data_IF_956938992630
#
_entry.id   IF_956938992630
#
_cell.length_a   1.000
_cell.length_b   1.000
_cell.length_c   1.000
_cell.angle_alpha   90.00
_cell.angle_beta   90.00
_cell.angle_gamma   90.00
#
_symmetry.space_group_name_H-M   'P 1'
#
loop_
_entity.id
_entity.type
_entity.pdbx_description
1 polymer ?
#
# COMPACT_ATOMS: atom_id res chain seq x y z
N UNK A 1 19.37 21.54 -3.92
CA UNK A 1 18.48 22.70 -4.22
C UNK A 1 19.00 23.78 -3.68
N UNK A 2 18.29 24.94 -3.67
CA UNK A 2 18.57 26.48 -3.17
C UNK A 2 18.31 26.38 -1.81
N UNK A 3 18.66 26.65 -0.58
CA UNK A 3 18.49 26.95 0.56
C UNK A 3 16.24 27.74 0.65
N UNK A 4 16.41 28.40 0.15
CA UNK A 4 14.98 29.21 -0.37
C UNK A 4 13.77 28.10 -0.73
N UNK A 5 14.16 27.21 -1.05
CA UNK A 5 13.69 25.93 -1.55
C UNK A 5 12.91 25.11 -0.03
N UNK A 6 12.96 25.34 0.95
CA UNK A 6 13.11 24.60 2.30
C UNK A 6 11.52 24.12 2.62
N UNK A 7 10.84 25.71 2.97
CA UNK A 7 9.66 26.29 3.30
C UNK A 7 8.59 25.30 2.26
N UNK A 8 9.08 25.42 0.44
CA UNK A 8 7.76 24.50 -0.31
C UNK A 8 8.10 23.30 0.03
N UNK A 9 9.10 22.60 0.64
CA UNK A 9 9.70 21.13 0.46
C UNK A 9 8.75 20.65 2.19
N UNK A 10 8.83 20.93 3.04
CA UNK A 10 7.88 20.62 4.19
C UNK A 10 6.35 21.13 4.06
N UNK A 11 5.81 21.71 3.11
CA UNK A 11 4.61 22.05 3.09
C UNK A 11 3.95 20.75 2.35
N UNK A 12 5.00 20.24 1.16
CA UNK A 12 5.15 18.99 0.46
C UNK A 12 5.02 17.79 0.52
N UNK A 13 5.77 18.03 2.17
CA UNK A 13 6.04 16.54 2.95
C UNK A 13 7.46 15.85 2.02
N UNK A 14 8.31 16.62 1.24
CA UNK A 14 9.41 16.45 0.84
C UNK A 14 10.59 16.85 1.92
N UNK A 15 11.34 15.77 2.83
CA UNK A 15 12.26 15.97 3.55
C UNK A 15 13.50 16.46 2.83
N UNK A 16 14.35 17.16 3.45
CA UNK A 16 15.70 18.04 3.51
C UNK A 16 16.52 17.75 4.18
N UNK A 17 18.20 17.63 3.79
CA UNK A 17 19.36 17.97 4.27
C UNK A 17 20.18 19.54 3.97
N UNK A 18 20.60 20.13 4.76
CA UNK A 18 21.03 21.52 4.71
C UNK A 18 22.46 20.79 4.34
N UNK A 19 23.22 21.19 3.23
CA UNK A 19 24.42 20.75 2.68
C UNK A 19 25.54 21.96 3.28
N UNK A 20 24.94 23.35 2.50
CA UNK A 20 25.64 24.85 3.36
C UNK A 20 25.02 25.25 3.24
N UNK A 21 25.40 26.96 3.91
CA UNK A 21 24.28 27.72 3.75
C UNK A 21 23.82 28.18 2.59
N UNK A 22 23.95 27.35 1.55
CA UNK A 22 23.54 28.15 -0.31
C UNK A 22 22.51 26.74 -0.57
N UNK A 23 22.67 25.65 0.02
CA UNK A 23 22.08 24.46 -1.03
C UNK A 23 21.39 23.72 0.48
N UNK A 24 20.29 22.40 -0.54
CA UNK A 24 19.76 21.91 0.18
C UNK A 24 19.76 20.48 -0.40
N UNK A 25 19.16 19.26 0.11
CA UNK A 25 19.22 18.00 -0.67
C UNK A 25 18.58 17.85 -0.67
N UNK A 26 17.26 17.69 -1.37
CA UNK A 26 15.93 16.98 -0.85
C UNK A 26 16.03 15.42 -0.95
N UNK A 27 15.28 15.08 -0.23
CA UNK A 27 15.06 13.31 0.16
C UNK A 27 13.82 12.98 -0.10
N UNK A 28 13.26 12.37 -1.04
CA UNK A 28 12.29 12.08 -1.62
C UNK A 28 11.78 10.42 -1.22
N UNK A 29 10.99 10.09 -0.56
CA UNK A 29 10.66 8.73 0.08
C UNK A 29 10.09 7.66 -1.40
N UNK A 30 10.16 6.28 -1.03
CA UNK A 30 10.03 5.71 -2.48
C UNK A 30 8.38 5.72 -2.57
N UNK A 31 7.12 6.36 -1.86
CA UNK A 31 6.22 6.44 -2.22
C UNK A 31 6.18 7.65 -3.11
N UNK A 32 6.88 9.16 -2.59
CA UNK A 32 7.32 9.87 -3.61
C UNK A 32 7.85 10.30 -4.84
N UNK A 33 9.13 9.15 -5.19
CA UNK A 33 9.69 8.85 -6.08
C UNK A 33 8.94 7.87 -7.38
N UNK A 34 8.52 6.53 -6.55
CA UNK A 34 7.64 5.68 -7.55
C UNK A 34 6.16 6.58 -7.77
N UNK A 35 5.76 7.52 -7.04
CA UNK A 35 4.45 8.20 -7.77
C UNK A 35 4.74 9.17 -9.30
N UNK A 36 6.94 9.99 -9.00
CA UNK A 36 7.22 10.50 -10.41
C UNK A 36 6.80 9.33 -11.36
N UNK A 37 7.52 8.56 -10.89
CA UNK A 37 8.22 7.18 -11.67
C UNK A 37 6.47 6.77 -12.53
N UNK A 38 5.34 7.00 -12.10
CA UNK A 38 4.30 6.32 -12.54
C UNK A 38 3.62 7.55 -13.43
N UNK A 39 3.62 8.63 -13.30
CA UNK A 39 2.98 10.06 -14.13
C UNK A 39 3.86 9.95 -15.43
N UNK A 40 5.27 9.76 -15.03
CA UNK A 40 5.94 10.06 -15.67
C UNK A 40 5.61 8.87 -17.18
N UNK A 41 5.77 7.19 -16.54
CA UNK A 41 5.09 6.42 -17.56
C UNK A 41 3.79 6.56 -18.19
N UNK A 42 2.80 7.15 -17.55
CA UNK A 42 1.72 7.22 -17.70
C UNK A 42 1.66 8.31 -18.47
N UNK A 43 2.60 9.58 -18.38
CA UNK A 43 2.64 10.32 -19.63
C UNK A 43 3.49 10.31 -21.09
N UNK A 44 4.40 9.15 -20.93
CA UNK A 44 4.82 8.59 -22.20
C UNK A 44 4.00 7.74 -22.74
N UNK A 45 3.51 6.99 -22.55
CA UNK A 45 2.02 5.92 -23.06
C UNK A 45 0.85 6.93 -23.52
N UNK A 46 1.08 8.02 -23.11
CA UNK A 46 -0.38 8.69 -23.81
C UNK A 46 0.47 9.63 -25.02
N UNK A 47 1.80 10.08 -24.84
CA UNK A 47 2.77 10.90 -26.15
C UNK A 47 2.50 9.68 -26.90
N UNK A 48 2.58 8.41 -26.83
CA UNK A 48 3.04 6.90 -27.63
C UNK A 48 1.39 6.77 -28.21
N UNK A 49 0.17 7.03 -27.54
CA UNK A 49 -0.58 7.20 -28.30
C UNK A 49 -1.34 5.50 -27.64
N UNK A 50 -0.38 4.87 -26.82
CA UNK A 50 -0.72 3.78 -26.51
C UNK A 50 -1.62 3.62 -25.33
N UNK A 51 -1.68 4.75 -24.31
CA UNK A 51 -2.67 4.56 -22.88
C UNK A 51 -4.08 4.20 -22.92
N UNK A 52 -4.92 4.39 -24.46
CA UNK A 52 -6.20 4.02 -24.68
C UNK A 52 -6.51 2.64 -25.11
N UNK A 53 -5.56 1.93 -25.40
CA UNK A 53 -5.28 0.75 -25.76
C UNK A 53 -6.17 -0.24 -24.72
N UNK A 54 -6.06 -0.25 -23.72
CA UNK A 54 -6.15 -0.87 -22.34
C UNK A 54 -6.77 -0.16 -21.07
N UNK A 55 -7.58 -1.25 -20.41
CA UNK A 55 -8.19 -0.99 -19.27
C UNK A 55 -6.38 -0.24 -18.04
N UNK A 56 -6.26 0.42 -17.65
CA UNK A 56 -4.70 0.58 -16.75
C UNK A 56 -5.31 0.51 -15.69
N UNK A 57 -4.39 -0.24 -14.58
CA UNK A 57 -4.42 -0.40 -13.36
C UNK A 57 -2.67 -0.18 -12.87
N UNK A 58 -3.12 0.13 -11.30
CA UNK A 58 -1.76 -0.32 -10.18
C UNK A 58 -1.98 -1.29 -9.24
N UNK A 59 -1.28 -1.94 -9.18
CA UNK A 59 -1.12 -3.09 -7.48
C UNK A 59 -0.30 -2.10 -6.63
N UNK A 60 -0.90 -1.72 -5.41
CA UNK A 60 -0.38 -1.46 -4.38
C UNK A 60 -0.72 -1.95 -3.06
N UNK A 61 0.44 -2.60 -2.42
CA UNK A 61 0.22 -2.46 -0.80
C UNK A 61 -0.62 -1.29 -0.09
N UNK A 62 -1.47 -2.24 0.67
CA UNK A 62 -2.44 -1.03 1.92
C UNK A 62 -1.47 -0.02 2.38
N UNK A 63 -0.43 -0.41 2.73
CA UNK A 63 0.56 0.30 3.27
C UNK A 63 1.22 1.28 2.36
N UNK A 64 0.64 1.90 0.82
CA UNK A 64 1.55 2.56 0.04
C UNK A 64 0.44 4.07 0.14
N UNK A 65 1.44 5.73 -0.06
CA UNK A 65 1.10 6.81 0.23
C UNK A 65 -0.55 6.49 -0.86
N UNK A 66 -1.31 7.08 0.20
CA UNK A 66 -3.00 7.95 -0.46
C UNK A 66 -2.73 8.91 -2.12
N UNK A 67 -1.52 9.08 -1.60
CA UNK A 67 -1.60 9.95 -3.18
C UNK A 67 -1.59 9.13 -4.56
N UNK A 68 -0.95 7.57 -4.62
CA UNK A 68 -1.45 7.03 -5.71
C UNK A 68 -2.63 6.73 -5.89
N UNK A 69 -3.66 6.78 -5.01
CA UNK A 69 -5.15 6.56 -5.14
C UNK A 69 -5.76 7.58 -5.55
N UNK A 70 -4.88 8.84 -4.86
CA UNK A 70 -5.51 10.43 -5.77
C UNK A 70 -5.54 10.65 -7.23
N UNK A 71 -3.93 10.06 -7.59
CA UNK A 71 -3.46 10.32 -8.70
C UNK A 71 -4.27 9.42 -9.57
N UNK A 72 -4.50 7.85 -9.50
CA UNK A 72 -4.96 6.92 -9.94
C UNK A 72 -6.22 7.40 -10.47
N UNK A 73 -7.05 7.66 -9.57
CA UNK A 73 -8.26 8.13 -9.10
C UNK A 73 -8.42 9.70 -10.81
N UNK A 74 -7.75 10.37 -10.74
CA UNK A 74 -7.54 11.72 -11.52
C UNK A 74 -7.24 11.51 -13.02
N UNK A 75 -6.59 9.91 -12.93
CA UNK A 75 -5.92 9.67 -14.81
C UNK A 75 -6.40 8.33 -15.02
N UNK A 76 -7.77 7.89 -14.38
CA UNK A 76 -8.93 7.00 -15.01
C UNK A 76 -7.85 5.61 -14.65
N UNK A 77 -7.15 5.36 -13.62
CA UNK A 77 -6.82 4.26 -13.24
C UNK A 77 -7.36 3.06 -12.47
N UNK A 78 -6.98 2.07 -12.48
CA UNK A 78 -7.94 1.22 -11.73
C UNK A 78 -7.44 1.21 -10.22
N UNK A 79 -7.09 0.92 -9.48
CA UNK A 79 -6.50 0.25 -8.23
C UNK A 79 -6.92 -0.89 -7.54
N UNK A 80 -5.38 -1.78 -6.99
CA UNK A 80 -5.95 -3.13 -6.79
C UNK A 80 -5.21 -2.99 -5.37
N UNK A 81 -5.77 -3.18 -4.43
CA UNK A 81 -4.88 -3.39 -3.23
C UNK A 81 -4.41 -4.26 -2.71
N UNK A 82 -3.74 -5.06 -2.38
CA UNK A 82 -3.18 -5.77 -1.48
C UNK A 82 -2.02 -5.64 0.01
N UNK A 83 -2.10 -6.75 0.36
CA UNK A 83 -1.40 -6.66 2.15
C UNK A 83 0.00 -6.11 1.68
N UNK A 84 0.42 -6.08 2.57
CA UNK A 84 2.07 -5.87 2.64
C UNK A 84 3.14 -6.89 2.11
N UNK A 85 3.88 -6.61 1.14
CA UNK A 85 4.91 -7.58 0.87
C UNK A 85 4.39 -8.03 -0.93
N UNK A 86 5.66 -7.91 -1.52
CA UNK A 86 6.20 -8.08 -2.65
C UNK A 86 5.08 -9.62 -3.72
N UNK A 87 5.14 -10.49 -2.78
CA UNK A 87 4.78 -11.95 -2.93
C UNK A 87 2.91 -11.74 -3.65
N UNK A 88 1.89 -10.96 -2.68
CA UNK A 88 0.90 -10.49 -3.35
C UNK A 88 0.69 -9.68 -4.37
N UNK A 89 1.41 -9.04 -4.67
CA UNK A 89 1.55 -8.15 -5.85
C UNK A 89 1.79 -9.40 -6.77
N UNK A 90 2.60 -10.00 -6.69
CA UNK A 90 2.90 -11.43 -7.89
C UNK A 90 1.75 -12.23 -7.68
N UNK A 91 0.80 -12.25 -6.74
CA UNK A 91 -0.39 -13.17 -6.70
C UNK A 91 -1.65 -12.20 -7.31
N UNK A 92 -1.68 -11.13 -7.15
CA UNK A 92 -2.58 -10.48 -8.27
C UNK A 92 -2.21 -10.87 -9.81
N UNK A 93 -0.93 -10.61 -10.11
CA UNK A 93 -0.86 -10.53 -11.79
C UNK A 93 -1.19 -11.90 -12.38
N UNK A 94 -0.83 -13.33 -11.03
CA UNK A 94 -1.05 -14.85 -11.37
C UNK A 94 -2.75 -14.83 -11.65
N UNK A 95 -3.52 -14.61 -10.92
CA UNK A 95 -4.91 -14.46 -11.34
C UNK A 95 -5.42 -13.21 -12.19
N UNK A 96 -4.52 -12.35 -12.65
CA UNK A 96 -5.11 -11.70 -13.94
C UNK A 96 -4.60 -12.13 -15.19
N UNK A 97 -3.32 -12.99 -15.16
CA UNK A 97 -3.14 -13.97 -16.10
C UNK A 97 -4.06 -14.97 -16.14
N UNK A 98 -4.28 -15.78 -15.10
CA UNK A 98 -5.17 -17.07 -15.20
C UNK A 98 -6.90 -16.37 -16.04
N UNK A 99 -7.17 -15.53 -15.68
CA UNK A 99 -8.52 -14.74 -15.97
C UNK A 99 -8.45 -14.46 -17.33
N UNK A 100 -6.96 -13.71 -17.88
CA UNK A 100 -6.97 -13.59 -19.32
C UNK A 100 -6.62 -14.57 -20.28
N UNK A 101 -5.92 -15.83 -19.88
CA UNK A 101 -6.25 -17.11 -20.04
C UNK A 101 -7.35 -18.35 -20.58
N UNK A 102 -8.64 -17.79 -19.36
CA UNK A 102 -9.52 -18.68 -19.56
C UNK A 102 -10.80 -17.87 -19.80
N UNK A 103 -10.67 -16.49 -19.49
CA UNK A 103 -12.05 -15.92 -19.64
C UNK A 103 -12.74 -15.91 -20.99
N UNK A 104 -12.60 -16.46 -22.30
CA UNK A 104 -12.49 -16.09 -23.58
C UNK A 104 -13.20 -14.87 -24.06
N UNK A 105 -12.03 -13.71 -23.37
CA UNK A 105 -12.93 -12.09 -23.49
C UNK A 105 -13.73 -11.41 -22.84
N UNK A 106 -13.57 -12.11 -21.71
CA UNK A 106 -14.57 -10.93 -20.78
C UNK A 106 -13.79 -10.38 -19.83
N UNK A 107 -14.78 -9.99 -19.60
CA UNK A 107 -13.74 -8.96 -18.22
C UNK A 107 -13.44 -9.38 -17.46
N UNK A 108 -12.07 -8.77 -16.85
CA UNK A 108 -11.20 -9.62 -15.96
C UNK A 108 -11.58 -8.55 -14.41
N UNK A 109 -12.08 -9.62 -13.27
CA UNK A 109 -12.53 -9.10 -12.27
C UNK A 109 -11.64 -9.45 -11.05
N UNK A 110 -11.34 -8.63 -10.32
CA UNK A 110 -10.46 -9.08 -9.21
C UNK A 110 -10.82 -8.70 -7.56
N UNK A 111 -10.86 -9.10 -7.04
CA UNK A 111 -11.75 -9.13 -5.38
C UNK A 111 -9.82 -8.74 -5.19
N UNK A 112 -9.96 -7.41 -4.17
CA UNK A 112 -8.94 -6.46 -3.65
C UNK A 112 -8.68 -7.16 -2.06
N UNK A 113 -7.93 -6.81 -1.52
CA UNK A 113 -7.86 -7.22 0.09
C UNK A 113 -8.69 -6.64 1.13
N UNK A 114 -9.73 -5.82 0.54
CA UNK A 114 -10.48 -4.91 1.42
C UNK A 114 -11.72 -5.71 0.88
N UNK A 115 -11.78 -6.76 -0.13
CA UNK A 115 -13.21 -7.04 -0.24
C UNK A 115 -13.72 -6.62 -1.39
N UNK A 116 -13.20 -5.86 -2.49
CA UNK A 116 -13.77 -5.03 -3.12
C UNK A 116 -13.47 -5.34 -4.64
N UNK A 117 -14.56 -5.92 -5.31
CA UNK A 117 -14.48 -6.11 -6.64
C UNK A 117 -13.79 -5.13 -8.14
N UNK A 118 -12.84 -5.04 -8.39
CA UNK A 118 -11.81 -4.16 -9.26
C UNK A 118 -12.36 -4.72 -10.19
N UNK A 119 -13.25 -3.88 -11.84
CA UNK A 119 -13.55 -4.98 -12.40
C UNK A 119 -12.21 -3.93 -13.49
N UNK A 120 -11.18 -4.83 -13.89
CA UNK A 120 -9.75 -4.62 -14.92
C UNK A 120 -10.07 -4.40 -16.66
N UNK A 121 -11.62 -4.48 -16.92
CA UNK A 121 -11.97 -4.66 -18.04
C UNK A 121 -11.07 -5.85 -19.24
N UNK A 122 -11.92 -6.30 -19.88
CA UNK A 122 -11.01 -7.65 -21.14
C UNK A 122 -9.53 -6.98 -21.91
N UNK A 123 -9.09 -6.14 -21.92
CA UNK A 123 -7.73 -6.03 -21.99
C UNK A 123 -6.75 -4.95 -20.46
N UNK A 124 -6.58 -6.20 -19.53
CA UNK A 124 -5.74 -4.75 -18.87
C UNK A 124 -4.52 -4.76 -18.68
N UNK A 125 -4.08 -3.73 -18.35
CA UNK A 125 -2.58 -3.52 -18.33
C UNK A 125 -2.12 -2.51 -17.55
N UNK A 126 -0.90 -3.44 -16.56
CA UNK A 126 -0.70 -3.14 -15.84
C UNK A 126 0.75 -1.41 -16.12
N UNK A 127 0.32 -0.42 -15.17
CA UNK A 127 0.70 0.93 -14.91
C UNK A 127 2.35 0.29 -14.09
N UNK A 128 1.54 0.19 -13.13
CA UNK A 128 2.78 0.05 -12.29
C UNK A 128 2.66 -0.94 -10.51
N UNK A 129 3.18 -1.38 -10.40
CA UNK A 129 2.75 -2.45 -8.86
C UNK A 129 3.86 -2.10 -8.04
N UNK A 130 3.96 -1.42 -6.75
CA UNK A 130 5.01 -1.41 -5.74
C UNK A 130 4.28 -1.40 -4.44
N UNK A 131 5.45 -1.34 -3.27
CA UNK A 131 5.65 -1.12 -2.03
C UNK A 131 5.98 0.53 -1.39
N UNK A 132 5.73 0.37 -0.45
CA UNK A 132 5.86 1.42 0.37
C UNK A 132 7.49 1.68 0.48
N UNK A 133 8.35 0.18 0.96
CA UNK A 133 9.25 0.03 1.32
C UNK A 133 10.24 -0.24 0.17
N UNK A 134 9.91 0.53 -1.03
CA UNK A 134 11.17 0.70 -2.42
C UNK A 134 11.14 -0.67 -3.60
N UNK A 135 10.33 -1.04 -3.23
CA UNK A 135 10.09 -2.59 -4.76
C UNK A 135 9.30 -2.05 -5.69
N UNK A 136 9.51 -2.46 -6.81
CA UNK A 136 8.82 -1.74 -7.79
C UNK A 136 8.93 -2.38 -9.11
N UNK A 137 7.64 -2.61 -10.33
CA UNK A 137 7.55 -3.12 -11.28
C UNK A 137 7.13 -2.15 -12.25
N UNK A 138 6.99 -2.26 -13.53
CA UNK A 138 6.35 -1.68 -14.71
C UNK A 138 5.08 -3.06 -15.56
N UNK A 139 4.40 -2.76 -15.50
CA UNK A 139 4.01 -3.94 -16.56
C UNK A 139 4.27 -3.74 -18.43
N UNK A 140 4.44 -4.83 -18.81
CA UNK A 140 4.58 -4.67 -20.47
C UNK A 140 3.47 -3.98 -20.93
N UNK A 141 3.10 -3.52 -22.32
CA UNK A 141 1.93 -2.91 -23.10
C UNK A 141 1.30 -4.13 -23.25
N UNK A 142 1.91 -4.82 -24.15
CA UNK A 142 0.73 -6.26 -24.07
C UNK A 142 1.45 -7.82 -23.26
N UNK A 143 0.98 -8.91 -23.08
CA UNK A 143 1.42 -10.00 -22.47
C UNK A 143 3.03 -10.71 -22.77
N UNK A 144 3.43 -11.06 -22.18
CA UNK A 144 4.56 -11.34 -22.76
C UNK A 144 4.35 -12.74 -22.75
N UNK A 145 4.55 -13.90 -24.32
CA UNK A 145 4.41 -15.51 -23.64
C UNK A 145 5.52 -16.02 -24.06
N UNK A 146 6.06 -16.80 -23.19
CA UNK A 146 7.55 -17.03 -23.35
C UNK A 146 7.30 -18.34 -24.46
N UNK A 147 8.52 -18.87 -25.04
CA UNK A 147 8.49 -20.38 -25.82
C UNK A 147 7.84 -21.51 -25.22
N UNK A 148 7.80 -21.41 -23.98
CA UNK A 148 7.15 -22.77 -23.40
C UNK A 148 5.53 -22.31 -23.09
N UNK A 149 4.92 -21.26 -23.26
CA UNK A 149 3.83 -20.99 -23.83
C UNK A 149 3.35 -20.21 -22.35
N UNK A 150 4.27 -19.53 -21.55
CA UNK A 150 3.87 -19.26 -20.13
C UNK A 150 3.67 -17.91 -20.47
N UNK A 151 2.71 -17.12 -19.91
CA UNK A 151 1.81 -15.89 -20.22
C UNK A 151 2.30 -14.54 -18.92
N UNK A 152 2.66 -13.73 -18.97
CA UNK A 152 3.21 -12.97 -17.78
C UNK A 152 2.72 -11.52 -18.23
N UNK A 153 2.11 -10.77 -17.53
CA UNK A 153 1.62 -9.15 -17.67
C UNK A 153 2.56 -8.03 -17.18
N UNK A 154 3.64 -8.63 -16.33
CA UNK A 154 5.03 -8.01 -15.47
C UNK A 154 5.93 -9.24 -14.96
N UNK A 155 6.86 -8.33 -14.84
CA UNK A 155 8.07 -8.99 -13.69
C UNK A 155 7.32 -9.55 -12.38
N UNK A 156 7.54 -10.98 -11.99
CA UNK A 156 6.71 -10.98 -10.82
C UNK A 156 7.62 -10.77 -9.19
N UNK A 157 8.63 -10.09 -9.46
CA UNK A 157 9.37 -9.63 -8.64
C UNK A 157 10.06 -8.32 -8.89
N UNK A 158 10.31 -7.89 -7.68
CA UNK A 158 10.72 -6.41 -7.76
C UNK A 158 12.00 -6.52 -9.35
N UNK A 159 12.37 -5.15 -9.50
CA UNK A 159 13.02 -4.60 -10.56
C UNK A 159 13.31 -3.61 -10.19
N UNK A 160 14.61 -3.89 -9.85
CA UNK A 160 15.89 -2.86 -10.24
C UNK A 160 16.54 -2.05 -11.47
N UNK A 161 16.30 -2.76 -12.47
CA UNK A 161 16.58 -2.47 -13.65
C UNK A 161 15.39 -1.75 -14.23
N UNK A 162 14.19 -2.19 -14.20
CA UNK A 162 13.43 -1.19 -14.32
C UNK A 162 13.46 0.19 -13.76
N UNK A 163 13.68 0.18 -12.52
CA UNK A 163 13.50 1.38 -11.23
C UNK A 163 14.43 2.24 -11.89
N UNK A 164 15.98 2.16 -12.40
CA UNK A 164 16.98 2.38 -13.16
C UNK A 164 16.96 3.06 -14.39
N UNK A 165 15.95 2.34 -15.55
CA UNK A 165 15.91 2.81 -16.75
C UNK A 165 14.76 3.57 -16.61
N UNK A 166 13.81 3.60 -15.84
CA UNK A 166 12.75 4.95 -16.25
C UNK A 166 12.89 5.99 -15.39
N UNK A 167 13.14 6.08 -14.32
CA UNK A 167 14.07 6.51 -13.43
C UNK A 167 15.42 7.85 -14.07
N UNK A 168 16.08 6.79 -14.56
CA UNK A 168 17.51 7.82 -15.51
C UNK A 168 16.73 8.66 -17.01
N UNK A 169 15.54 8.23 -17.67
CA UNK A 169 15.18 8.97 -18.33
C UNK A 169 13.87 9.83 -17.82
N UNK A 170 13.52 9.81 -16.81
CA UNK A 170 12.98 10.71 -16.08
C UNK A 170 13.60 11.75 -15.77
N UNK A 171 14.64 11.48 -14.82
CA UNK A 171 15.65 12.39 -15.00
C UNK A 171 16.63 13.17 -15.92
N UNK A 172 16.42 12.83 -16.97
CA UNK A 172 17.13 12.46 -18.49
C UNK A 172 15.78 14.29 -18.83
N UNK A 173 14.85 13.31 -18.83
CA UNK A 173 13.51 14.65 -19.45
C UNK A 173 13.56 15.90 -18.63
N UNK A 174 13.71 15.42 -17.24
CA UNK A 174 13.50 16.97 -16.34
C UNK A 174 14.72 17.60 -16.25
N UNK A 175 15.48 17.04 -16.28
CA UNK A 175 16.96 18.05 -16.90
C UNK A 175 16.63 19.06 -18.22
N UNK A 176 16.15 18.49 -19.23
CA UNK A 176 15.99 19.03 -20.21
C UNK A 176 14.77 19.96 -20.08
N UNK A 177 13.53 19.94 -19.09
CA UNK A 177 12.92 21.21 -18.57
C UNK A 177 13.79 22.18 -17.65
N UNK A 178 14.30 21.83 -17.54
CA UNK A 178 15.31 22.59 -16.22
C UNK A 178 14.33 22.76 -15.10
N UNK A 179 14.11 21.36 -14.57
CA UNK A 179 13.23 20.90 -13.45
C UNK A 179 13.93 19.96 -12.51
N UNK A 180 14.04 20.37 -10.99
CA UNK A 180 14.15 19.23 -10.32
C UNK A 180 12.92 18.35 -10.33
N UNK A 181 13.61 17.42 -9.20
CA UNK A 181 12.87 16.13 -8.90
C UNK A 181 11.59 16.91 -7.98
N UNK A 182 11.87 17.72 -7.01
CA UNK A 182 10.79 17.88 -5.94
C UNK A 182 10.05 19.10 -6.78
N UNK A 183 10.58 20.08 -7.45
CA UNK A 183 9.39 20.78 -8.14
C UNK A 183 8.68 19.88 -9.61
N UNK A 184 8.56 18.71 -9.74
CA UNK A 184 8.21 18.00 -10.46
C UNK A 184 7.36 17.08 -9.66
N UNK A 185 7.17 17.05 -8.29
CA UNK A 185 6.58 15.89 -7.72
C UNK A 185 5.67 17.17 -6.90
N UNK A 186 6.17 18.57 -7.02
CA UNK A 186 4.80 19.72 -6.31
C UNK A 186 4.09 20.03 -7.37
N UNK A 187 4.61 19.73 -8.50
CA UNK A 187 3.97 20.28 -9.60
C UNK A 187 2.58 19.16 -10.15
N UNK A 188 3.23 17.68 -9.95
CA UNK A 188 2.62 16.47 -10.07
C UNK A 188 1.16 16.55 -8.89
N UNK A 189 1.13 16.67 -7.58
CA UNK A 189 0.50 17.36 -6.65
C UNK A 189 -0.41 18.22 -7.01
N UNK A 190 -0.31 19.44 -7.55
CA UNK A 190 -0.91 20.41 -7.75
C UNK A 190 -1.76 20.09 -9.27
N UNK A 191 -1.19 19.65 -10.33
CA UNK A 191 -1.56 19.20 -11.48
C UNK A 191 -2.87 17.77 -11.01
N UNK A 192 -2.98 17.53 -10.47
CA UNK A 192 -3.73 16.16 -9.90
C UNK A 192 -4.47 16.47 -8.60
N UNK A 193 -4.34 17.72 -8.10
CA UNK A 193 -4.94 18.04 -6.94
C UNK A 193 -5.05 17.09 -5.86
N UNK A 194 -3.79 16.71 -5.38
CA UNK A 194 -3.37 15.23 -4.37
C UNK A 194 -3.49 16.21 -3.13
N UNK A 195 -4.24 15.59 -2.29
CA UNK A 195 -4.71 16.26 -1.01
C UNK A 195 -3.59 15.25 0.12
N UNK A 196 -3.22 13.73 0.21
CA UNK A 196 -2.87 13.07 0.35
C UNK A 196 -1.08 13.02 0.29
N UNK A 197 -0.53 14.16 0.76
CA UNK A 197 0.91 14.07 0.16
C UNK A 197 1.67 13.71 1.20
N UNK A 198 1.63 13.52 2.89
CA UNK A 198 2.32 13.21 3.91
C UNK A 198 1.67 11.77 3.99
N UNK A 199 2.62 10.94 4.01
CA UNK A 199 3.14 9.70 4.46
C UNK A 199 3.74 9.57 5.61
N UNK A 200 3.45 8.58 6.57
CA UNK A 200 4.05 8.57 8.09
C UNK A 200 4.34 6.64 8.07
N UNK A 201 5.64 6.40 8.96
CA UNK A 201 5.40 4.86 9.84
C UNK A 201 6.33 4.95 10.63
N UNK A 202 5.45 4.43 11.72
CA UNK A 202 5.99 4.29 13.08
C UNK A 202 6.08 2.48 13.25
N UNK A 203 7.59 2.37 14.14
CA UNK A 203 8.30 1.06 14.61
C UNK A 203 8.33 1.01 15.78
N UNK A 204 6.82 0.71 16.31
CA UNK A 204 6.82 0.49 17.95
C UNK A 204 7.32 -1.21 18.16
N UNK A 205 8.66 -1.06 18.90
CA UNK A 205 8.79 -2.10 19.74
C UNK A 205 8.37 -2.16 21.44
N UNK A 206 8.05 -3.46 21.50
CA UNK A 206 7.45 -3.54 22.77
C UNK A 206 8.56 -4.25 24.07
N UNK A 207 10.16 -3.89 23.38
CA UNK A 207 11.21 -4.29 24.65
C UNK A 207 11.98 -3.40 24.02
N UNK A 208 13.44 -3.22 24.97
CA UNK A 208 14.50 -2.68 24.94
C UNK A 208 15.50 -3.02 23.68
N UNK A 209 15.54 -2.82 22.03
CA UNK A 209 16.53 -2.99 21.32
C UNK A 209 17.79 -3.06 21.60
N UNK A 210 18.44 -2.28 22.37
CA UNK A 210 19.43 -1.72 22.86
C UNK A 210 20.31 -2.69 23.90
N UNK A 211 19.42 -3.83 24.78
CA UNK A 211 19.86 -4.46 25.88
C UNK A 211 20.86 -5.17 24.92
N UNK A 212 22.23 -5.37 25.84
CA UNK A 212 23.18 -5.68 25.58
C UNK A 212 23.60 -6.99 26.02
N UNK A 213 22.68 -7.93 26.71
CA UNK A 213 23.06 -9.37 26.76
C UNK A 213 21.86 -9.94 26.53
N UNK A 214 22.01 -10.99 25.45
CA UNK A 214 21.59 -11.68 24.56
C UNK A 214 20.36 -12.64 25.78
N UNK A 215 20.42 -13.09 26.92
CA UNK A 215 19.42 -14.05 27.36
C UNK A 215 18.34 -12.98 27.36
N UNK A 216 18.64 -11.71 28.38
CA UNK A 216 17.72 -10.49 28.58
C UNK A 216 16.82 -9.97 27.65
N UNK A 217 17.92 -9.60 26.56
CA UNK A 217 16.94 -9.25 25.34
C UNK A 217 15.77 -10.75 25.10
N UNK A 218 16.72 -11.70 24.68
CA UNK A 218 15.29 -12.89 24.46
C UNK A 218 14.60 -13.02 24.95
N UNK A 219 14.34 -12.68 26.59
CA UNK A 219 13.22 -12.81 27.24
C UNK A 219 12.68 -11.90 27.02
N UNK A 220 12.63 -10.38 27.10
CA UNK A 220 12.24 -9.29 26.69
C UNK A 220 11.76 -9.36 25.43
N UNK A 221 12.20 -10.10 24.36
CA UNK A 221 11.33 -10.06 22.83
C UNK A 221 10.17 -11.21 23.03
N UNK A 222 10.19 -11.78 23.95
CA UNK A 222 9.11 -12.95 24.43
C UNK A 222 7.81 -12.44 24.75
N UNK A 223 7.92 -11.29 25.62
CA UNK A 223 7.21 -10.51 26.58
C UNK A 223 6.13 -9.53 25.85
N UNK A 224 7.72 -8.73 24.92
CA UNK A 224 7.03 -7.85 23.63
C UNK A 224 6.02 -8.66 22.87
N UNK A 225 6.74 -9.96 22.58
CA UNK A 225 5.38 -10.83 21.47
C UNK A 225 3.97 -11.02 22.02
N UNK A 226 3.97 -10.83 23.27
CA UNK A 226 2.74 -10.84 24.30
C UNK A 226 1.89 -9.48 24.38
N UNK A 227 2.67 -8.83 24.35
CA UNK A 227 2.42 -7.26 24.09
C UNK A 227 1.75 -6.99 22.80
N UNK A 228 2.48 -7.10 21.96
CA UNK A 228 1.99 -6.67 20.79
C UNK A 228 1.06 -7.34 20.31
N UNK A 229 0.55 -9.08 20.48
CA UNK A 229 -0.04 -9.66 19.92
C UNK A 229 -1.58 -9.00 20.68
N UNK A 230 -1.65 -8.46 21.81
CA UNK A 230 -2.73 -8.02 22.57
C UNK A 230 -3.08 -6.98 21.63
N UNK A 231 -1.94 -5.77 21.32
CA UNK A 231 -2.46 -4.38 20.50
C UNK A 231 -3.33 -4.80 19.39
N UNK A 232 -2.46 -5.70 18.47
CA UNK A 232 -3.03 -6.29 17.13
C UNK A 232 -4.34 -6.76 17.30
N UNK A 233 -4.84 -8.29 17.90
CA UNK A 233 -6.00 -7.91 18.13
C UNK A 233 -7.06 -7.58 18.59
N UNK A 234 -6.91 -6.69 19.18
CA UNK A 234 -7.56 -5.61 19.95
C UNK A 234 -8.48 -4.60 18.11
N UNK A 235 -7.39 -4.56 17.39
CA UNK A 235 -8.22 -3.85 16.48
C UNK A 235 -8.50 -4.87 15.50
N UNK A 236 -7.97 -6.57 15.00
CA UNK A 236 -8.37 -7.40 14.04
C UNK A 236 -9.40 -8.00 14.24
N UNK A 237 -9.46 -7.88 16.31
CA UNK A 237 -11.34 -8.16 16.09
C UNK A 237 -12.55 -7.15 15.68
N UNK A 238 -12.19 -6.36 15.96
CA UNK A 238 -12.84 -4.77 15.16
C UNK A 238 -13.44 -4.85 13.92
N UNK A 239 -11.90 -4.80 12.93
CA UNK A 239 -12.24 -5.31 11.45
C UNK A 239 -12.94 -6.64 11.02
N UNK A 240 -12.83 -7.70 11.62
CA UNK A 240 -13.02 -9.23 11.18
C UNK A 240 -14.90 -8.97 11.83
N UNK A 241 -15.32 -8.36 12.70
CA UNK A 241 -16.35 -8.33 13.19
C UNK A 241 -17.59 -7.17 12.36
N UNK A 242 -16.77 -6.51 12.08
CA UNK A 242 -17.34 -5.89 11.12
C UNK A 242 -17.33 -5.90 9.58
N UNK A 243 -16.45 -6.97 9.19
CA UNK A 243 -16.33 -7.94 7.94
C UNK A 243 -16.94 -8.76 7.95
N UNK A 244 -17.43 -9.22 9.03
CA UNK A 244 -18.90 -10.57 9.30
C UNK A 244 -20.29 -10.19 9.54
N UNK A 245 -20.32 -8.55 9.55
CA UNK A 245 -21.46 -7.51 9.54
C UNK A 245 -22.07 -7.74 11.13
N UNK A 246 -20.82 -8.27 12.22
CA UNK A 246 -21.61 -8.19 13.72
C UNK A 246 -21.47 -6.73 13.80
N UNK A 247 -20.77 -6.16 13.77
CA UNK A 247 -20.83 -4.75 13.93
C UNK A 247 -20.96 -3.51 13.07
N UNK A 248 -21.27 -2.29 13.05
CA UNK A 248 -21.31 -1.26 11.97
C UNK A 248 -19.59 -0.18 12.45
N UNK A 249 -19.82 0.82 11.36
CA UNK A 249 -18.93 1.40 11.82
C UNK A 249 -19.11 2.81 12.49
N UNK A 250 -20.39 2.44 13.02
CA UNK A 250 -20.30 3.75 14.41
C UNK A 250 -20.47 2.92 15.54
N UNK A 251 -20.36 1.40 15.57
CA UNK A 251 -19.98 0.81 16.47
C UNK A 251 -18.54 0.77 17.00
N UNK A 252 -17.87 0.43 15.79
CA UNK A 252 -16.44 0.38 15.85
C UNK A 252 -15.76 2.06 16.23
N UNK A 253 -17.05 3.02 15.39
CA UNK A 253 -16.12 4.20 16.36
C UNK A 253 -15.86 4.69 17.80
N UNK A 254 -17.66 4.15 18.61
CA UNK A 254 -18.22 3.94 19.66
C UNK A 254 -16.42 3.30 20.49
N UNK A 255 -16.24 2.20 19.88
CA UNK A 255 -15.33 1.65 20.77
C UNK A 255 -13.80 2.60 20.39
N UNK A 256 -13.51 2.93 19.69
CA UNK A 256 -12.02 3.91 19.91
C UNK A 256 -12.79 5.12 20.13
N UNK A 257 -13.67 5.67 20.45
CA UNK A 257 -13.33 6.86 21.37
C UNK A 257 -13.88 6.69 22.80
N UNK A 258 -14.36 5.67 23.02
CA UNK A 258 -14.32 5.30 24.86
C UNK A 258 -12.67 4.62 25.07
N UNK A 259 -11.81 4.05 23.73
CA UNK A 259 -10.74 3.80 24.41
C UNK A 259 -9.70 4.62 24.24
N UNK A 260 -9.70 5.76 23.09
CA UNK A 260 -8.90 6.52 22.61
C UNK A 260 -9.16 8.33 23.30
N UNK A 261 -10.09 8.21 23.64
CA UNK A 261 -11.20 9.49 24.46
C UNK A 261 -10.99 10.38 23.40
N UNK A 262 -10.28 12.12 24.19
CA UNK A 262 -9.95 13.00 23.67
C UNK A 262 -8.99 13.05 22.68
N UNK A 263 -7.81 12.05 22.82
CA UNK A 263 -6.38 12.08 22.08
C UNK A 263 -6.86 12.11 20.97
N UNK A 264 -7.62 10.94 20.20
CA UNK A 264 -7.67 11.26 18.67
C UNK A 264 -8.76 11.36 18.02
N UNK A 265 -9.24 12.22 17.28
CA UNK A 265 -10.76 12.34 16.24
C UNK A 265 -10.97 11.17 15.57
N UNK A 266 -11.95 10.29 15.80
CA UNK A 266 -12.36 9.41 14.63
C UNK A 266 -13.97 10.10 14.21
N UNK A 267 -14.02 10.99 14.49
CA UNK A 267 -15.31 11.67 13.84
C UNK A 267 -16.08 11.64 12.39
N UNK A 268 -14.79 11.40 11.55
CA UNK A 268 -15.01 11.23 10.42
C UNK A 268 -14.35 9.87 9.64
N UNK A 269 -14.27 8.71 10.84
CA UNK A 269 -14.23 7.37 10.42
C UNK A 269 -14.96 6.78 9.74
N UNK A 270 -14.55 6.82 7.89
CA UNK A 270 -15.21 5.43 7.49
C UNK A 270 -15.49 4.04 7.08
N UNK A 271 -14.61 4.01 7.70
CA UNK A 271 -14.52 2.38 7.92
C UNK A 271 -13.53 1.78 8.11
N UNK A 272 -13.75 -0.01 8.85
CA UNK A 272 -12.33 -0.12 9.66
C UNK A 272 -12.38 -2.00 8.62
N UNK A 273 -11.31 -1.50 7.99
CA UNK A 273 -10.88 -3.01 7.01
C UNK A 273 -9.81 -3.82 7.71
N UNK A 274 -10.34 -5.04 6.82
CA UNK A 274 -8.97 -6.41 7.38
C UNK A 274 -8.41 -6.54 6.36
N UNK A 275 -7.26 -6.14 6.16
CA UNK A 275 -5.85 -6.44 5.31
C UNK A 275 -5.19 -7.25 5.41
N UNK A 276 -5.26 -8.58 5.43
CA UNK A 276 -4.44 -9.42 5.84
C UNK A 276 -3.94 -10.38 6.97
N UNK A 277 -3.40 -8.89 7.31
CA UNK A 277 -2.58 -9.22 8.57
C UNK A 277 -2.68 -8.28 9.98
N UNK A 278 -3.31 -7.41 9.58
CA UNK A 278 -3.49 -6.16 10.07
C UNK A 278 -5.32 -5.40 10.29
N UNK A 279 -5.18 -4.09 10.63
CA UNK A 279 -6.55 -3.19 10.29
C UNK A 279 -6.02 -1.97 10.01
N UNK A 280 -6.97 -1.61 9.33
CA UNK A 280 -6.90 -0.20 8.20
C UNK A 280 -8.35 0.45 8.67
N UNK A 281 -7.59 1.76 9.32
CA UNK A 281 -8.57 2.90 9.13
C UNK A 281 -8.47 3.47 8.60
N UNK A 282 -10.04 3.39 7.98
CA UNK A 282 -10.19 4.74 6.47
C UNK A 282 -11.02 5.84 6.74
N UNK A 283 -10.70 7.02 6.71
CA UNK A 283 -11.27 8.40 6.93
C UNK A 283 -11.26 9.06 5.76
N UNK A 284 -12.08 10.02 5.63
CA UNK A 284 -11.84 10.70 4.35
C UNK A 284 -10.52 11.60 3.88
N UNK A 285 -10.01 12.13 4.80
CA UNK A 285 -8.56 12.51 4.66
C UNK A 285 -7.46 11.95 5.04
N UNK A 286 -7.49 10.83 5.02
CA UNK A 286 -6.18 10.09 5.63
C UNK A 286 -6.64 8.29 5.36
N UNK A 287 -5.70 7.39 5.86
CA UNK A 287 -5.82 6.35 6.37
C UNK A 287 -4.82 6.18 7.59
N UNK A 288 -5.21 5.18 8.42
CA UNK A 288 -4.16 4.65 9.26
C UNK A 288 -4.09 3.24 9.18
N UNK A 289 -2.97 2.39 9.32
CA UNK A 289 -2.84 1.10 8.76
C UNK A 289 -2.45 0.35 10.75
N UNK A 290 -2.57 -0.57 11.17
CA UNK A 290 -2.02 -1.17 12.26
C UNK A 290 -1.41 -2.38 11.96
N UNK A 291 -0.31 -3.22 11.97
CA UNK A 291 -0.18 -4.71 11.83
C UNK A 291 1.21 -4.75 12.51
N UNK A 292 0.80 -6.38 12.80
CA UNK A 292 2.23 -6.70 13.45
C UNK A 292 3.42 -6.91 12.63
N UNK A 293 4.64 -6.98 13.01
CA UNK A 293 6.15 -7.57 12.03
C UNK A 293 6.11 -8.46 12.19
N UNK A 294 6.24 -8.94 10.71
CA UNK A 294 6.34 -10.50 11.11
C UNK A 294 7.74 -11.48 11.62
N UNK A 295 8.65 -10.30 12.07
CA UNK A 295 10.08 -10.45 12.11
C UNK A 295 10.58 -10.53 13.36
N UNK A 296 9.66 -9.84 14.58
CA UNK A 296 9.64 -8.86 15.45
C UNK A 296 8.97 -8.43 16.29
N UNK A 297 9.52 -8.68 17.36
CA UNK A 297 8.11 -7.84 18.96
C UNK A 297 7.77 -6.73 18.74
N UNK A 298 7.58 -5.88 17.55
CA UNK A 298 7.19 -4.76 16.57
C UNK A 298 5.54 -4.46 16.23
N UNK A 299 4.97 -3.47 16.66
CA UNK A 299 3.99 -2.94 15.46
C UNK A 299 4.25 -1.82 14.29
N UNK A 300 3.67 -2.36 13.58
CA UNK A 300 3.62 -1.41 12.39
C UNK A 300 2.91 -0.60 12.67
N UNK A 301 3.14 0.71 12.83
CA UNK A 301 1.75 1.64 12.21
C UNK A 301 1.57 2.66 11.07
N UNK A 302 1.08 2.25 9.56
CA UNK A 302 1.40 3.38 8.95
C UNK A 302 0.18 4.64 8.66
N UNK A 303 0.63 5.63 7.90
CA UNK A 303 -0.46 6.74 8.01
C UNK A 303 -0.14 7.52 6.43
N UNK A 304 -1.34 7.55 6.11
CA UNK A 304 -1.34 8.69 4.96
C UNK A 304 -2.69 9.68 4.73
N UNK A 305 -1.60 10.85 4.44
CA UNK A 305 -3.11 12.19 4.32
C UNK A 305 -2.61 13.37 3.93
N UNK A 306 -3.09 14.41 4.89
CA UNK A 306 -3.07 15.34 4.37
C UNK A 306 -2.46 16.33 5.76
N UNK A 307 -2.38 15.55 6.36
CA UNK A 307 -1.92 16.17 7.99
C UNK A 307 -0.43 15.96 8.70
N UNK A 308 0.78 15.97 8.36
CA UNK A 308 1.97 15.06 8.73
C UNK A 308 1.69 15.09 10.80
N UNK A 309 1.65 15.86 11.45
CA UNK A 309 1.60 15.45 12.44
C UNK A 309 0.28 14.83 13.26
N UNK A 310 -0.70 15.15 12.87
CA UNK A 310 -2.13 14.19 12.93
C UNK A 310 -1.58 12.89 12.48
N UNK A 311 -0.98 12.51 11.42
CA UNK A 311 -0.87 11.03 10.93
C UNK A 311 -0.05 10.72 12.01
N UNK A 312 1.16 11.22 12.25
CA UNK A 312 2.20 10.77 13.51
C UNK A 312 1.56 10.33 14.46
N UNK A 313 0.31 11.31 15.53
CA UNK A 313 0.06 10.98 16.51
C UNK A 313 -0.73 9.92 16.77
N UNK A 314 -1.86 9.87 15.29
CA UNK A 314 -2.02 8.47 15.37
C UNK A 314 -1.39 7.15 15.25
N UNK A 315 -0.45 7.52 14.54
CA UNK A 315 0.26 5.91 14.06
C UNK A 315 1.11 5.84 15.64
N UNK A 316 1.65 6.67 16.49
CA UNK A 316 1.89 6.60 17.40
C UNK A 316 1.17 6.09 18.63
N UNK A 317 -0.19 7.06 18.93
CA UNK A 317 -0.83 6.63 20.19
C UNK A 317 -1.19 5.03 19.74
N UNK A 318 -1.92 4.38 18.50
CA UNK A 318 -2.72 3.35 18.12
C UNK A 318 -1.62 2.27 18.20
N UNK A 319 -0.16 2.28 17.93
CA UNK A 319 0.45 1.63 17.60
C UNK A 319 1.15 1.15 19.42
N UNK A 320 1.73 1.87 20.24
CA UNK A 320 1.41 1.90 21.23
C UNK A 320 0.40 1.59 22.61
N UNK A 321 -0.88 1.04 21.71
CA UNK A 321 -1.72 0.91 23.23
C UNK A 321 -1.54 -0.32 23.40
N UNK A 322 -2.33 -0.79 25.09
CA UNK A 322 -1.90 -1.82 25.61
C UNK A 322 -2.63 -3.20 24.86
N UNK A 323 -3.46 -2.78 24.05
CA UNK A 323 -4.81 -3.86 23.47
C UNK A 323 -6.05 -4.12 24.86
N UNK A 324 -5.33 -3.43 25.54
CA UNK A 324 -6.92 -3.66 27.19
C UNK A 324 -8.37 -3.54 26.54
N UNK A 325 -8.78 -4.83 27.47
CA UNK A 325 -10.89 -4.47 26.47
C UNK A 325 -11.25 -4.00 27.47
N UNK A 326 -12.18 -2.69 27.59
CA UNK A 326 -13.06 -1.93 28.38
C UNK A 326 -14.45 -2.33 28.00
N UNK A 327 -15.37 -2.00 28.85
CA UNK A 327 -16.13 -2.42 28.89
C UNK A 327 -17.42 -2.15 27.64
N UNK A 328 -17.41 -1.18 26.82
CA UNK A 328 -17.67 -0.45 25.17
C UNK A 328 -17.33 -1.74 24.35
N UNK A 329 -16.30 -2.04 24.86
CA UNK A 329 -15.45 -2.85 23.44
C UNK A 329 -16.02 -4.30 23.77
N UNK A 330 -16.31 -4.69 24.50
CA UNK A 330 -16.73 -6.05 25.21
C UNK A 330 -18.33 -6.04 24.64
N UNK A 331 -19.40 -4.66 25.34
CA UNK A 331 -20.28 -4.63 24.43
C UNK A 331 -20.99 -5.16 22.79
N UNK A 332 -19.83 -4.47 22.13
CA UNK A 332 -19.83 -5.31 20.70
C UNK A 332 -19.04 -6.52 20.29
N UNK A 333 -18.06 -6.95 20.95
CA UNK A 333 -17.00 -7.95 20.55
C UNK A 333 -16.76 -9.00 21.68
N UNK A 334 -17.68 -9.64 22.00
CA UNK A 334 -17.28 -10.54 23.33
C UNK A 334 -16.39 -11.50 23.31
N UNK A 335 -15.62 -11.92 24.65
CA UNK A 335 -14.31 -12.13 24.65
C UNK A 335 -13.97 -13.70 23.77
N UNK A 336 -14.68 -14.35 23.71
CA UNK A 336 -15.14 -15.49 22.66
C UNK A 336 -14.60 -15.17 21.44
N UNK A 337 -14.69 -13.93 20.70
CA UNK A 337 -15.02 -13.52 19.80
C UNK A 337 -13.60 -13.12 18.98
N UNK A 338 -13.09 -11.80 20.61
CA UNK A 338 -11.87 -11.97 20.62
C UNK A 338 -10.76 -12.70 20.58
N UNK A 339 -10.52 -13.54 21.59
CA UNK A 339 -9.61 -14.82 21.55
C UNK A 339 -9.27 -15.70 20.15
N UNK A 340 -10.82 -15.86 19.07
CA UNK A 340 -10.91 -16.52 17.37
C UNK A 340 -10.37 -15.48 16.82
N UNK A 341 -10.15 -14.07 16.76
CA UNK A 341 -10.08 -13.01 15.71
C UNK A 341 -9.04 -13.69 14.79
N UNK A 342 -7.60 -13.82 15.31
CA UNK A 342 -6.62 -14.45 14.63
C UNK A 342 -6.54 -15.85 14.17
N UNK A 343 -6.77 -16.61 14.93
CA UNK A 343 -7.17 -17.87 13.58
C UNK A 343 -8.37 -17.50 12.86
N UNK A 344 -9.77 -16.85 12.67
CA UNK A 344 -10.15 -16.26 11.41
C UNK A 344 -9.40 -15.56 10.48
N UNK A 345 -9.27 -14.38 11.06
CA UNK A 345 -8.22 -13.58 10.20
C UNK A 345 -6.69 -14.52 9.22
N UNK A 346 -6.46 -15.63 9.60
CA UNK A 346 -5.48 -16.16 8.82
C UNK A 346 -6.46 -17.42 7.95
N UNK A 347 -7.89 -17.61 8.17
CA UNK A 347 -8.34 -18.46 7.41
C UNK A 347 -8.41 -17.47 5.87
N UNK A 348 -8.96 -16.41 6.31
CA UNK A 348 -9.59 -15.41 5.26
C UNK A 348 -8.78 -14.62 4.61
N UNK A 349 -7.14 -15.14 4.86
CA UNK A 349 -5.92 -14.34 4.64
C UNK A 349 -5.56 -15.81 3.30
N UNK A 350 -5.92 -16.64 4.14
CA UNK A 350 -5.61 -18.10 3.30
C UNK A 350 -6.27 -18.04 1.97
N UNK A 351 -7.63 -17.72 1.53
CA UNK A 351 -8.44 -17.41 0.97
C UNK A 351 -8.15 -16.67 0.31
N UNK A 352 -7.65 -15.47 0.51
CA UNK A 352 -6.93 -14.16 -0.57
C UNK A 352 -5.89 -14.81 -1.18
N UNK A 353 -5.35 -15.43 -0.38
CA UNK A 353 -3.90 -15.39 -1.09
C UNK A 353 -3.79 -16.44 -2.35
N UNK A 354 -5.05 -17.56 -2.95
CA UNK A 354 -5.18 -18.68 -3.40
C UNK A 354 -4.15 -19.27 -3.91
N UNK A 355 -4.07 -20.31 -3.07
CA UNK A 355 -3.23 -21.48 -3.78
C UNK A 355 -2.83 -22.04 -4.95
N UNK A 356 -4.01 -21.95 -6.25
CA UNK A 356 -4.50 -21.90 -6.92
C UNK A 356 -3.66 -21.03 -8.32
N UNK A 357 -3.61 -19.49 -7.45
CA UNK A 357 -2.21 -18.76 -8.74
C UNK A 357 -1.47 -19.10 -8.77
N UNK A 358 -0.96 -20.40 -8.57
CA UNK A 358 0.30 -21.09 -8.99
C UNK A 358 0.19 -22.04 -10.17
N UNK A 359 -0.95 -22.40 -10.50
CA UNK A 359 -1.72 -23.00 -11.69
C UNK A 359 -2.16 -22.15 -12.98
N UNK A 360 -1.21 -21.28 -13.23
CA UNK A 360 -1.52 -20.39 -14.32
C UNK A 360 -1.68 -20.93 -15.87
N UNK A 361 -2.70 -21.13 -16.46
CA UNK A 361 -2.67 -22.09 -17.68
C UNK A 361 -1.58 -22.11 -18.56
N UNK A 362 -0.87 -22.64 -19.57
CA UNK A 362 -0.46 -22.24 -20.80
C UNK A 362 -1.05 -22.06 -21.89
N UNK A 363 -0.59 -20.66 -22.47
CA UNK A 363 -1.07 -20.12 -23.29
C UNK A 363 -0.45 -20.49 -24.41
N UNK A 364 -1.05 -21.08 -25.40
CA UNK A 364 -0.34 -21.57 -26.65
C UNK A 364 -0.40 -20.50 -27.38
N UNK A 365 1.00 -19.74 -27.96
CA UNK A 365 0.94 -18.41 -28.69
C UNK A 365 0.58 -18.97 -30.47
N UNK A 366 -0.34 -18.24 -30.80
CA UNK A 366 -0.19 -18.13 -32.31
C UNK A 366 0.79 -17.26 -32.76
N UNK A 367 1.70 -18.02 -32.91
CA UNK A 367 3.00 -17.63 -33.48
C UNK A 367 3.24 -16.73 -34.50
N UNK A 368 2.42 -16.72 -35.43
CA UNK A 368 2.01 -15.95 -36.93
C UNK A 368 1.10 -14.14 -36.04
N UNK A 369 0.89 -13.73 -34.95
CA UNK A 369 0.32 -12.79 -34.23
C UNK A 369 1.12 -12.43 -33.40
N UNK A 370 2.12 -12.81 -32.70
CA UNK A 370 2.24 -12.66 -31.64
C UNK A 370 4.05 -12.03 -32.05
N UNK A 371 4.58 -11.92 -33.10
CA UNK A 371 6.07 -11.72 -33.64
C UNK A 371 5.79 -10.29 -34.76
N UNK A 372 4.94 -10.01 -35.08
CA UNK A 372 4.49 -8.97 -36.15
C UNK A 372 5.57 -8.90 -36.88
N UNK A 373 5.93 -10.25 -38.01
CA UNK A 373 6.23 -10.69 -38.91
C UNK A 373 6.03 -10.76 -40.17
#
# INVERSE_FOLDING_TARGET
EKAEAADRLKATGIDYVALDEGRILSVLTANQSFLLIMDFWAKQLKQAGLWDNHTRFIIKTTASAKSWDEWAENNGVKVVNVPVGFKEIANIMKKVEKQLAENNGKDVVITDVFGYDVNLGKNPAVVFAGEESGGMIIGAENPVVSKAGRMAIAMREKSATEAIVIGSALVSHLAQEKMTLSEALVKLFDDNKIIGKFDVREDIAYYNESEPDIAKLTAAKKDGEAKRTKNDVFYLAIAMAKREGKITVDNAREIFVSTFGDELDFSNLKDVLFVGDGTYLLFDDKYIEIRPSGTDAKTKAYGAGSDKANLLKFAKTLGNYSGDLNDTYLKFIDKAYYDNAKAKSAVIYQEFTDKDANNVPFVIPNYSETIGL
#
